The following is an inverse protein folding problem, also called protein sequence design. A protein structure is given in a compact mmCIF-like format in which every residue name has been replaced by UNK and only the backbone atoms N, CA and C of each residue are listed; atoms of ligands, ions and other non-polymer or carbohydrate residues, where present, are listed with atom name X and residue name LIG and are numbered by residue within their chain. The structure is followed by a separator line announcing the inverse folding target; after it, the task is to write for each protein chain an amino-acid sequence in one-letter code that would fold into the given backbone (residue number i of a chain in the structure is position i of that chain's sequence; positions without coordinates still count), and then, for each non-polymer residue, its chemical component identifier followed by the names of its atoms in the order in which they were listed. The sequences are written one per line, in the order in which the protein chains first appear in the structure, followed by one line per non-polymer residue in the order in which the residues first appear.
data_IF_426390814986
#
_entry.id   IF_426390814986
#
_cell.length_a   1.000
_cell.length_b   1.000
_cell.length_c   1.000
_cell.angle_alpha   90.00
_cell.angle_beta   90.00
_cell.angle_gamma   90.00
#
_symmetry.space_group_name_H-M   'P 1'
#
loop_
_entity.id
_entity.type
_entity.pdbx_description
1 polymer ?
#
# COMPACT_ATOMS: atom_id res chain seq x y z
N UNK A 1 3.01 49.19 40.06
CA UNK A 1 1.63 47.76 39.74
C UNK A 1 2.27 47.05 38.40
N UNK A 2 3.14 46.31 38.67
CA UNK A 2 3.24 45.35 37.05
C UNK A 2 3.15 43.98 37.76
N UNK A 3 3.42 43.33 38.62
CA UNK A 3 3.32 41.96 39.03
C UNK A 3 2.36 41.31 39.36
N UNK A 4 0.25 42.07 39.47
CA UNK A 4 -0.54 41.21 39.19
C UNK A 4 -1.12 40.61 37.72
N UNK A 5 -0.32 41.38 36.61
CA UNK A 5 -0.77 41.34 35.29
C UNK A 5 -0.22 39.73 34.79
N UNK A 6 1.33 39.27 35.10
CA UNK A 6 1.82 38.34 35.20
C UNK A 6 1.20 36.66 35.97
N UNK A 7 0.50 37.19 36.69
CA UNK A 7 -0.90 36.06 37.42
C UNK A 7 -1.36 35.44 36.62
N UNK A 8 -2.03 36.43 36.19
CA UNK A 8 -3.54 36.33 35.46
C UNK A 8 -3.28 35.20 34.19
N UNK A 9 -1.77 36.36 33.25
CA UNK A 9 -1.89 36.00 32.22
C UNK A 9 -1.52 34.14 32.24
N UNK A 10 -0.56 34.21 33.59
CA UNK A 10 -0.07 32.37 33.50
C UNK A 10 -1.36 31.36 33.64
N UNK A 11 -2.27 31.79 34.25
CA UNK A 11 -3.14 31.12 34.58
C UNK A 11 -4.41 31.32 33.17
N UNK A 12 -4.08 31.92 32.65
CA UNK A 12 -5.18 32.28 30.93
C UNK A 12 -4.19 30.63 30.09
N UNK A 13 -2.90 31.13 30.19
CA UNK A 13 -2.33 30.01 29.61
C UNK A 13 -2.02 28.96 29.77
N UNK A 14 -2.17 28.47 30.93
CA UNK A 14 -2.32 26.99 31.91
C UNK A 14 -3.40 26.26 31.48
N UNK A 15 -4.85 27.10 31.83
CA UNK A 15 -5.66 27.18 31.02
C UNK A 15 -6.26 26.88 29.79
N UNK A 16 -5.42 27.02 28.81
CA UNK A 16 -5.54 26.59 27.13
C UNK A 16 -4.71 25.74 26.94
N UNK A 17 -3.71 25.58 27.53
CA UNK A 17 -3.17 23.93 27.52
C UNK A 17 -3.63 23.06 27.99
N UNK A 18 -4.34 23.22 29.35
CA UNK A 18 -4.86 22.41 29.53
C UNK A 18 -6.40 21.65 28.70
N UNK A 19 -7.20 22.69 28.23
CA UNK A 19 -8.58 22.75 27.31
C UNK A 19 -7.82 22.07 26.05
N UNK A 20 -7.03 22.60 25.34
CA UNK A 20 -6.10 21.90 24.20
C UNK A 20 -5.57 20.31 24.16
N UNK A 21 -5.06 20.05 25.20
CA UNK A 21 -4.46 18.56 26.07
C UNK A 21 -5.61 17.51 25.88
N UNK A 22 -6.74 18.33 26.87
CA UNK A 22 -8.14 17.50 26.97
C UNK A 22 -8.81 17.28 25.45
N UNK A 23 -8.84 18.49 24.51
CA UNK A 23 -9.74 18.03 23.15
C UNK A 23 -8.73 17.05 21.95
N UNK A 24 -6.63 17.19 22.47
CA UNK A 24 -6.49 15.90 22.37
C UNK A 24 -6.41 14.70 22.65
N UNK A 25 -6.98 14.71 24.10
CA UNK A 25 -6.81 13.59 24.61
C UNK A 25 -8.34 12.11 24.44
N UNK A 26 -9.13 13.54 24.38
CA UNK A 26 -10.18 13.18 23.94
C UNK A 26 -11.23 13.07 22.74
N UNK A 27 -10.02 12.92 21.47
CA UNK A 27 -10.24 12.50 20.80
C UNK A 27 -10.60 11.17 20.42
N UNK A 28 -11.37 10.20 20.80
CA UNK A 28 -11.42 8.85 20.68
C UNK A 28 -10.43 8.68 19.88
N UNK A 29 -9.23 7.73 20.40
CA UNK A 29 -8.08 6.65 19.50
C UNK A 29 -9.01 6.07 19.00
N UNK A 30 -9.25 5.87 17.30
CA UNK A 30 -10.21 5.41 16.77
C UNK A 30 -9.08 4.30 17.40
N UNK A 31 -10.03 2.92 16.92
CA UNK A 31 -9.26 1.15 17.07
C UNK A 31 -9.07 0.92 15.75
N UNK A 32 -7.54 1.64 15.20
CA UNK A 32 -6.96 1.63 13.59
C UNK A 32 -6.95 0.00 13.66
N UNK A 33 -6.67 -0.67 14.63
CA UNK A 33 -6.55 -2.41 14.50
C UNK A 33 -8.16 -2.98 14.29
N UNK A 34 -8.84 -2.17 14.77
CA UNK A 34 -10.45 -2.84 14.32
C UNK A 34 -10.88 -2.68 12.90
N UNK A 35 -10.46 -1.55 12.74
CA UNK A 35 -10.79 -0.99 11.20
C UNK A 35 -10.44 -1.83 10.26
N UNK A 36 -8.41 -1.41 10.43
CA UNK A 36 -7.59 -2.63 9.59
C UNK A 36 -8.04 -4.08 9.71
N UNK A 37 -8.58 -4.54 10.63
CA UNK A 37 -8.77 -5.93 10.48
C UNK A 37 -10.14 -6.51 9.39
N UNK A 38 -11.15 -5.76 9.99
CA UNK A 38 -12.29 -5.65 8.82
C UNK A 38 -11.90 -5.83 7.22
N UNK A 39 -11.14 -4.15 6.68
CA UNK A 39 -10.95 -4.25 5.74
C UNK A 39 -9.67 -5.51 4.89
N UNK A 40 -8.78 -6.10 6.18
CA UNK A 40 -7.79 -6.65 5.26
C UNK A 40 -8.91 -8.27 4.94
N UNK A 41 -9.71 -8.79 4.85
CA UNK A 41 -10.91 -9.24 4.55
C UNK A 41 -11.34 -8.83 3.12
N UNK A 42 -11.57 -7.74 2.96
CA UNK A 42 -12.07 -7.27 1.54
C UNK A 42 -11.00 -7.85 -0.05
N UNK A 43 -12.18 -8.15 -0.76
CA UNK A 43 -11.17 -8.98 -1.96
C UNK A 43 -10.22 -7.90 -2.68
N UNK A 44 -10.55 -6.72 -2.64
CA UNK A 44 -9.63 -5.75 -3.53
C UNK A 44 -8.52 -5.78 -2.56
N UNK A 45 -8.62 -5.44 -1.28
CA UNK A 45 -7.33 -5.49 -0.05
C UNK A 45 -6.54 -7.20 -0.56
N UNK A 46 -7.31 -8.38 -0.77
CA UNK A 46 -6.56 -9.28 -0.95
C UNK A 46 -5.85 -9.43 -2.07
N UNK A 47 -6.44 -8.62 -3.62
CA UNK A 47 -5.98 -8.51 -4.63
C UNK A 47 -4.44 -7.61 -4.73
N UNK A 48 -4.57 -6.76 -4.01
CA UNK A 48 -3.83 -5.35 -3.73
C UNK A 48 -2.45 -6.86 -3.16
N UNK A 49 -2.98 -7.31 -2.12
CA UNK A 49 -1.68 -8.15 -1.48
C UNK A 49 -0.86 -8.75 -2.82
N UNK A 50 -1.99 -9.57 -3.22
CA UNK A 50 -0.94 -10.52 -4.54
C UNK A 50 -0.55 -9.46 -5.35
N UNK A 51 -0.57 -8.08 -5.86
CA UNK A 51 0.10 -7.72 -6.81
C UNK A 51 1.16 -7.20 -6.12
N UNK A 52 1.53 -7.04 -4.76
CA UNK A 52 2.67 -6.17 -4.31
C UNK A 52 3.34 -7.75 -4.03
N UNK A 53 2.90 -8.78 -3.84
CA UNK A 53 3.51 -9.84 -3.54
C UNK A 53 4.36 -10.49 -5.05
N UNK A 54 3.45 -10.06 -6.08
CA UNK A 54 3.61 -10.58 -7.85
C UNK A 54 5.29 -9.68 -7.84
N UNK A 55 5.03 -8.48 -7.54
CA UNK A 55 6.43 -7.31 -7.81
C UNK A 55 7.42 -7.82 -7.08
N UNK A 56 7.16 -7.91 -5.77
CA UNK A 56 8.40 -8.55 -4.94
C UNK A 56 9.14 -9.77 -5.50
N UNK A 57 8.47 -10.71 -5.63
CA UNK A 57 8.66 -12.24 -6.67
C UNK A 57 8.93 -11.67 -7.81
N UNK A 58 8.60 -10.88 -8.71
CA UNK A 58 9.34 -10.72 -9.75
C UNK A 58 11.01 -9.54 -9.77
N UNK A 59 11.30 -8.78 -8.20
CA UNK A 59 11.95 -8.55 -7.87
C UNK A 59 13.34 -9.25 -7.14
N UNK A 60 13.08 -10.70 -6.69
CA UNK A 60 13.49 -11.28 -5.91
C UNK A 60 13.71 -12.21 -7.10
N UNK A 61 13.11 -12.60 -7.69
CA UNK A 61 13.49 -13.66 -8.78
C UNK A 61 14.19 -13.47 -10.25
N UNK A 62 14.92 -11.58 -10.33
CA UNK A 62 14.89 -11.19 -11.64
C UNK A 62 15.90 -11.76 -12.33
N UNK A 63 17.19 -12.07 -11.18
CA UNK A 63 18.08 -13.59 -11.76
C UNK A 63 17.86 -14.51 -12.76
N UNK A 64 16.78 -14.99 -12.34
CA UNK A 64 16.44 -16.40 -13.32
C UNK A 64 15.70 -16.02 -14.43
N UNK A 65 15.05 -14.75 -13.98
CA UNK A 65 14.22 -14.02 -15.44
C UNK A 65 15.05 -13.94 -16.46
N UNK A 66 15.98 -12.97 -16.24
CA UNK A 66 16.83 -12.57 -16.78
C UNK A 66 17.41 -13.72 -17.51
N UNK A 67 18.09 -14.66 -17.56
CA UNK A 67 18.60 -15.90 -17.81
C UNK A 67 17.62 -16.77 -19.12
N UNK A 68 15.96 -16.71 -18.51
CA UNK A 68 14.97 -17.05 -19.51
C UNK A 68 14.84 -16.01 -20.87
N UNK A 69 14.85 -14.67 -20.38
CA UNK A 69 14.52 -13.89 -21.46
C UNK A 69 15.94 -14.27 -22.51
N UNK A 70 17.28 -14.08 -22.03
CA UNK A 70 18.45 -14.38 -22.81
C UNK A 70 18.67 -15.93 -23.67
N UNK A 71 18.00 -16.76 -23.06
CA UNK A 71 17.74 -17.91 -23.89
C UNK A 71 16.49 -17.63 -24.93
N UNK A 72 15.35 -16.90 -24.43
CA UNK A 72 14.64 -16.51 -25.69
C UNK A 72 15.00 -15.53 -26.97
N UNK A 73 16.14 -14.64 -26.58
CA UNK A 73 16.61 -13.94 -27.47
C UNK A 73 16.43 -12.59 -26.58
N UNK A 74 15.28 -12.27 -25.59
CA UNK A 74 15.51 -10.61 -25.49
C UNK A 74 15.93 -10.03 -24.77
N UNK A 75 16.98 -9.34 -25.08
CA UNK A 75 18.18 -8.37 -24.48
C UNK A 75 17.79 -7.51 -23.65
N UNK A 76 16.49 -7.50 -23.19
CA UNK A 76 15.72 -6.07 -22.47
C UNK A 76 16.28 -5.98 -21.12
N UNK A 77 17.21 -7.06 -20.58
CA UNK A 77 17.59 -6.80 -18.84
C UNK A 77 19.18 -6.49 -18.91
N UNK A 78 18.90 -5.47 -18.39
CA UNK A 78 20.35 -4.56 -18.52
C UNK A 78 21.74 -5.29 -17.36
N UNK A 79 22.69 -5.36 -17.04
CA UNK A 79 22.93 -5.84 -15.53
C UNK A 79 22.45 -4.21 -14.64
N UNK A 80 22.47 -3.38 -15.13
CA UNK A 80 22.24 -1.78 -14.53
C UNK A 80 20.20 -2.19 -13.83
N UNK A 81 19.77 -2.57 -15.06
CA UNK A 81 18.13 -2.92 -14.53
C UNK A 81 18.17 -4.21 -13.87
N UNK A 82 18.67 -4.74 -13.90
CA UNK A 82 18.74 -6.17 -12.74
C UNK A 82 18.74 -5.53 -11.54
N UNK A 83 20.03 -4.77 -11.51
CA UNK A 83 20.23 -4.31 -9.96
C UNK A 83 19.44 -3.39 -9.58
N UNK A 84 18.92 -2.32 -10.26
CA UNK A 84 17.67 -1.37 -10.24
C UNK A 84 16.63 -2.38 -9.82
N UNK A 85 15.83 -3.24 -10.11
CA UNK A 85 14.75 -4.25 -9.89
C UNK A 85 15.08 -5.19 -8.94
N UNK A 86 16.04 -5.22 -8.76
CA UNK A 86 16.48 -6.20 -7.24
C UNK A 86 16.18 -5.08 -6.11
N UNK A 87 16.11 -3.76 -6.04
CA UNK A 87 15.97 -2.45 -5.15
C UNK A 87 15.11 -1.79 -4.95
N UNK A 88 13.89 -2.35 -6.22
CA UNK A 88 12.47 -1.96 -6.14
C UNK A 88 11.53 -2.46 -5.46
N UNK A 89 11.91 -2.87 -4.03
CA UNK A 89 10.80 -4.14 -3.63
C UNK A 89 9.53 -3.25 -3.08
N UNK A 90 8.29 -3.48 -3.13
CA UNK A 90 7.58 -2.33 -2.29
C UNK A 90 6.97 -2.98 -1.58
N UNK A 91 5.89 -2.40 -0.57
CA UNK A 91 5.08 -2.39 1.01
C UNK A 91 3.72 -1.69 0.84
N UNK A 92 3.08 -2.39 1.80
CA UNK A 92 2.14 -1.18 1.82
C UNK A 92 1.79 -0.98 3.48
N UNK A 93 1.65 0.41 3.35
CA UNK A 93 1.12 1.47 4.80
C UNK A 93 -0.58 1.64 4.52
N UNK A 94 -0.87 1.95 5.24
CA UNK A 94 -2.76 2.02 6.03
C UNK A 94 -2.88 3.32 6.50
N UNK A 95 -3.77 4.14 6.27
CA UNK A 95 -4.07 5.68 6.71
C UNK A 95 -5.50 5.09 7.08
N UNK A 96 -5.90 5.50 8.49
CA UNK A 96 -7.43 5.26 8.47
C UNK A 96 -7.68 7.27 9.12
N UNK A 97 -8.95 7.14 8.49
CA UNK A 97 -9.80 8.44 8.55
C UNK A 97 -11.15 8.17 8.60
N UNK A 98 -11.99 8.92 10.17
CA UNK A 98 -13.24 8.76 9.93
C UNK A 98 -14.03 10.08 9.14
N UNK A 99 -14.63 9.37 8.39
CA UNK A 99 -15.12 9.96 7.45
C UNK A 99 -16.88 10.57 8.19
N UNK A 100 -17.83 9.78 8.67
CA UNK A 100 -18.95 10.57 9.07
C UNK A 100 -19.50 8.89 10.22
N UNK A 101 -20.42 9.48 10.90
CA UNK A 101 -20.94 8.15 11.68
C UNK A 101 -20.13 7.03 12.03
N UNK A 102 -20.71 6.28 11.90
CA UNK A 102 -19.64 4.97 11.47
C UNK A 102 -18.99 4.38 10.73
N UNK A 103 -19.12 5.29 9.65
CA UNK A 103 -18.28 4.89 8.46
C UNK A 103 -16.43 5.81 8.18
N UNK A 104 -15.46 4.87 8.15
CA UNK A 104 -14.31 5.10 7.79
C UNK A 104 -13.98 4.51 6.67
N UNK A 105 -12.92 5.44 6.12
CA UNK A 105 -11.98 5.33 5.24
C UNK A 105 -10.57 4.66 5.69
N UNK A 106 -10.16 4.09 4.84
CA UNK A 106 -8.69 3.19 4.79
C UNK A 106 -8.11 3.29 3.59
N UNK A 107 -7.24 4.23 3.57
CA UNK A 107 -6.27 4.02 2.20
C UNK A 107 -4.74 3.62 2.44
N UNK A 108 -4.96 2.57 1.14
CA UNK A 108 -3.77 1.64 1.09
C UNK A 108 -2.75 2.20 0.33
N UNK A 109 -1.30 2.83 0.76
CA UNK A 109 -0.27 3.41 0.27
C UNK A 109 0.80 2.41 -0.39
N UNK A 110 0.89 2.26 -1.27
CA UNK A 110 2.15 1.50 -2.21
C UNK A 110 3.25 2.51 -1.53
N UNK A 111 4.56 1.98 -0.62
CA UNK A 111 5.82 2.26 -0.33
C UNK A 111 6.61 1.46 -1.64
N UNK A 112 7.28 2.49 -2.09
CA UNK A 112 8.49 1.99 -3.05
C UNK A 112 10.13 3.29 -2.63
N UNK A 113 10.96 2.65 -2.67
CA UNK A 113 12.23 3.42 -3.24
C UNK A 113 12.03 4.63 -4.22
N UNK A 114 12.02 6.00 -4.04
CA UNK A 114 12.42 7.08 -5.19
C UNK A 114 12.51 6.72 -6.53
N UNK A 115 13.81 5.92 -7.10
CA UNK A 115 14.20 5.64 -8.42
C UNK A 115 13.71 5.05 -8.86
N UNK A 116 12.51 3.98 -8.17
CA UNK A 116 11.42 2.78 -8.34
C UNK A 116 10.26 3.54 -8.38
N UNK A 117 10.07 4.83 -8.49
CA UNK A 117 8.69 5.13 -8.60
C UNK A 117 8.83 5.40 -10.06
N UNK A 118 8.02 5.11 -10.44
CA UNK A 118 6.85 5.80 -12.11
C UNK A 118 5.57 6.53 -11.64
N UNK A 119 5.52 7.11 -13.08
CA UNK A 119 4.14 7.77 -12.63
C UNK A 119 2.51 6.58 -12.57
N UNK A 120 2.81 5.31 -13.42
CA UNK A 120 2.37 4.54 -13.49
C UNK A 120 2.38 3.21 -12.35
N UNK A 121 3.55 3.31 -11.31
CA UNK A 121 3.65 2.73 -10.44
C UNK A 121 3.88 3.22 -8.84
N UNK A 122 3.30 4.84 -8.76
CA UNK A 122 3.09 5.38 -7.64
C UNK A 122 1.80 6.13 -7.69
N UNK A 123 0.87 5.66 -6.54
CA UNK A 123 0.16 6.45 -5.73
C UNK A 123 -0.71 5.53 -4.68
N UNK A 124 -1.51 6.36 -4.23
CA UNK A 124 -2.65 5.72 -2.97
C UNK A 124 -3.57 4.27 -4.14
N UNK A 125 -3.26 3.29 -4.07
CA UNK A 125 -3.69 2.28 -4.90
C UNK A 125 -5.16 1.83 -5.03
N UNK A 126 -5.63 2.02 -3.48
CA UNK A 126 -6.99 1.36 -2.75
C UNK A 126 -7.37 2.45 -1.81
N UNK A 127 -8.91 2.37 -1.99
CA UNK A 127 -9.53 3.24 -1.09
C UNK A 127 -10.57 2.39 -0.45
N UNK A 128 -10.81 1.75 0.68
CA UNK A 128 -11.44 1.12 1.45
C UNK A 128 -12.36 1.89 2.25
N UNK A 129 -13.75 2.20 1.85
CA UNK A 129 -15.00 2.82 3.10
C UNK A 129 -15.60 1.55 3.49
N UNK A 130 -15.66 1.66 5.14
CA UNK A 130 -15.76 0.33 5.83
C UNK A 130 -16.90 1.30 6.66
N UNK A 131 -17.62 0.82 7.21
CA UNK A 131 -19.11 0.65 8.45
C UNK A 131 -18.55 0.14 9.40
N UNK A 132 -17.59 0.25 10.25
CA UNK A 132 -17.63 -0.23 11.74
C UNK A 132 -18.48 -1.60 12.59
N UNK A 133 -19.50 -0.87 12.52
CA UNK A 133 -21.03 -1.70 12.71
C UNK A 133 -21.58 -2.92 11.94
N UNK A 134 -21.88 -2.66 10.79
CA UNK A 134 -22.40 -3.49 9.59
C UNK A 134 -20.42 -4.34 9.13
N UNK A 135 -19.83 -4.15 9.12
CA UNK A 135 -18.39 -4.71 8.77
C UNK A 135 -18.82 -4.58 6.79
N UNK A 136 -19.55 -3.88 6.63
CA UNK A 136 -19.88 -3.83 4.96
C UNK A 136 -18.30 -2.77 4.48
N UNK A 137 -17.82 -3.77 3.46
CA UNK A 137 -17.01 -2.59 2.84
C UNK A 137 -16.86 -2.54 1.52
N UNK A 138 -16.47 -1.76 1.07
CA UNK A 138 -16.26 -1.26 -0.70
C UNK A 138 -15.22 -0.49 -0.87
N UNK A 139 -13.80 -1.27 -1.68
CA UNK A 139 -12.82 -1.19 -2.23
C UNK A 139 -13.16 -0.30 -3.76
N UNK A 140 -12.37 1.17 -3.32
CA UNK A 140 -12.24 1.27 -5.22
C UNK A 140 -10.80 1.70 -5.32
N UNK A 141 -10.36 1.10 -6.73
CA UNK A 141 -8.82 1.49 -7.02
C UNK A 141 -8.94 2.58 -7.64
N UNK A 142 -7.86 3.75 -7.22
CA UNK A 142 -7.70 5.10 -7.89
C UNK A 142 -6.71 4.69 -9.03
N UNK A 143 -6.82 6.54 -9.90
CA UNK A 143 -6.16 6.72 -10.84
C UNK A 143 -6.87 5.61 -12.03
N UNK A 144 -7.99 5.30 -12.29
CA UNK A 144 -8.42 4.73 -13.37
C UNK A 144 -7.95 2.99 -13.17
N UNK A 145 -7.29 2.38 -12.25
CA UNK A 145 -6.93 1.16 -12.12
C UNK A 145 -7.92 0.36 -12.26
N UNK A 146 -8.40 -0.79 -13.39
CA UNK A 146 -9.31 -1.72 -13.13
C UNK A 146 -8.12 -2.94 -13.72
N UNK A 147 -8.47 -4.19 -12.75
CA UNK A 147 -7.64 -5.08 -13.23
C UNK A 147 -9.13 -5.82 -14.00
N UNK A 148 -8.36 -6.80 -15.18
CA UNK A 148 -9.85 -7.86 -16.34
C UNK A 148 -9.33 -9.23 -14.84
N UNK A 149 -10.43 -9.88 -15.13
CA UNK A 149 -10.33 -11.50 -14.73
C UNK A 149 -9.15 -11.70 -14.90
N UNK A 150 -8.65 -11.83 -16.69
CA UNK A 150 -7.85 -12.44 -16.80
C UNK A 150 -6.23 -11.99 -16.42
N UNK A 151 -5.99 -10.75 -16.14
CA UNK A 151 -5.21 -10.31 -15.29
C UNK A 151 -4.95 -10.42 -13.59
N UNK A 152 -5.78 -11.04 -13.16
CA UNK A 152 -6.39 -11.46 -11.53
C UNK A 152 -5.44 -12.62 -11.90
N UNK A 153 -6.10 -13.70 -12.79
CA UNK A 153 -6.07 -15.04 -12.64
C UNK A 153 -4.09 -15.01 -13.47
N UNK A 154 -4.12 -14.24 -14.36
CA UNK A 154 -2.62 -14.13 -14.49
C UNK A 154 -1.51 -14.20 -13.26
N UNK A 155 -2.11 -12.98 -12.27
CA UNK A 155 -1.04 -12.47 -11.23
C UNK A 155 -1.07 -13.99 -10.87
N UNK A 156 -2.05 -14.58 -10.13
CA UNK A 156 -2.59 -15.28 -9.24
C UNK A 156 -1.71 -16.76 -9.16
N UNK A 157 -1.79 -17.29 -11.42
CA UNK A 157 -0.61 -18.17 -11.58
C UNK A 157 0.50 -17.52 -11.25
N UNK A 158 1.38 -16.60 -11.97
CA UNK A 158 2.33 -15.94 -11.44
C UNK A 158 3.12 -16.37 -10.22
N UNK A 159 1.77 -16.39 -9.36
CA UNK A 159 2.25 -16.36 -7.50
C UNK A 159 2.46 -18.08 -7.49
N UNK A 160 1.84 -18.88 -7.97
CA UNK A 160 1.90 -20.46 -7.86
C UNK A 160 3.10 -21.11 -7.61
N UNK A 161 4.29 -20.72 -8.36
CA UNK A 161 5.60 -21.48 -8.71
C UNK A 161 6.40 -20.94 -7.58
N UNK A 162 6.84 -22.12 -6.47
CA UNK A 162 7.67 -21.81 -5.26
C UNK A 162 9.30 -21.22 -5.40
N UNK A 163 9.71 -21.68 -6.53
CA UNK A 163 10.68 -21.17 -6.97
C UNK A 163 11.08 -20.18 -8.14
N UNK A 164 12.49 -19.71 -7.87
CA UNK A 164 12.42 -18.52 -8.68
C UNK A 164 12.81 -19.23 -10.52
N UNK A 165 13.32 -20.28 -10.63
CA UNK A 165 13.13 -20.55 -11.99
C UNK A 165 11.57 -21.27 -12.63
N UNK A 166 10.66 -21.83 -12.15
CA UNK A 166 9.53 -21.83 -12.53
C UNK A 166 8.36 -20.65 -12.64
N UNK A 167 9.04 -19.99 -11.81
CA UNK A 167 8.52 -18.30 -11.56
C UNK A 167 9.32 -17.75 -13.53
N UNK A 168 10.21 -17.81 -13.24
CA UNK A 168 10.77 -17.18 -14.36
C UNK A 168 10.51 -17.70 -15.58
N UNK A 169 10.31 -18.99 -15.96
CA UNK A 169 9.57 -19.84 -17.06
C UNK A 169 8.07 -19.35 -16.75
N UNK A 170 7.13 -19.37 -15.95
CA UNK A 170 6.28 -18.89 -16.00
C UNK A 170 6.00 -17.18 -16.77
N UNK A 171 6.49 -16.20 -16.52
CA UNK A 171 6.53 -15.19 -16.72
C UNK A 171 7.44 -15.04 -18.42
N UNK A 172 8.31 -15.38 -18.34
CA UNK A 172 8.89 -16.06 -19.70
C UNK A 172 7.75 -16.67 -20.80
N UNK A 173 6.63 -17.12 -20.50
CA UNK A 173 5.60 -17.42 -21.43
C UNK A 173 4.62 -16.75 -21.24
N UNK A 174 4.07 -16.09 -20.78
CA UNK A 174 3.21 -15.19 -20.33
C UNK A 174 3.34 -13.79 -20.10
N UNK A 175 4.01 -13.47 -19.68
CA UNK A 175 5.00 -12.10 -19.08
C UNK A 175 5.68 -11.76 -20.50
N UNK A 176 4.98 -11.79 -21.62
CA UNK A 176 5.31 -10.43 -23.02
C UNK A 176 4.82 -9.33 -23.13
N UNK A 177 5.85 -8.24 -22.54
CA UNK A 177 6.11 -6.60 -22.87
C UNK A 177 6.16 -7.32 -24.76
N UNK A 178 4.94 -7.69 -25.32
CA UNK A 178 5.01 -7.94 -26.43
C UNK A 178 4.04 -6.67 -27.33
#
# INVERSE_FOLDING_TARGET
MKKQNYLILGFVVVAVIITIAVVLFNTPKINDSEITQITDSNSEVLLLNKVIQSQNRFSDCIDEVAKVYEEQGIKQLTPEIIEKTRRCKSSVSKEVTKISGDNYLVKYNQNMPEDCKSARTVSNLLNVEVNIHTKETAGNWQNGIVFSESAIQDIENSLEPKDCKAYADYIGSHGTLK
#
